data_IF_795129610961
#
_entry.id   IF_795129610961
#
_cell.length_a   1.000
_cell.length_b   1.000
_cell.length_c   1.000
_cell.angle_alpha   90.00
_cell.angle_beta   90.00
_cell.angle_gamma   90.00
#
_symmetry.space_group_name_H-M   'P 1'
#
loop_
_entity.id
_entity.type
_entity.pdbx_description
1 polymer ?
#
# COMPACT_ATOMS: atom_id res chain seq x y z
N UNK A 1 -9.86 -20.24 -14.02
CA UNK A 1 -11.40 -20.16 -13.62
C UNK A 1 -11.48 -18.65 -13.62
N UNK A 2 -12.94 -18.76 -14.45
CA UNK A 2 -13.63 -16.68 -14.14
C UNK A 2 -14.05 -17.03 -12.98
N UNK A 3 -13.77 -16.72 -11.75
CA UNK A 3 -14.35 -16.26 -10.71
C UNK A 3 -14.99 -15.11 -10.55
N UNK A 4 -16.52 -15.11 -10.36
CA UNK A 4 -17.38 -14.44 -10.48
C UNK A 4 -17.38 -13.77 -8.85
N UNK A 5 -16.48 -12.12 -9.28
CA UNK A 5 -15.95 -11.57 -7.56
C UNK A 5 -17.05 -10.95 -7.12
N UNK A 6 -18.46 -10.83 -7.95
CA UNK A 6 -19.48 -10.10 -7.35
C UNK A 6 -20.39 -11.25 -6.85
N UNK A 7 -20.68 -12.25 -7.32
CA UNK A 7 -21.16 -13.57 -6.77
C UNK A 7 -20.16 -14.25 -5.09
N UNK A 8 -19.08 -13.73 -5.51
CA UNK A 8 -18.23 -14.06 -4.42
C UNK A 8 -18.20 -12.76 -2.75
N UNK A 9 -18.54 -11.52 -3.68
CA UNK A 9 -18.69 -11.03 -2.56
C UNK A 9 -20.05 -11.08 -1.63
N UNK A 10 -20.89 -11.19 -2.57
CA UNK A 10 -22.34 -11.40 -1.92
C UNK A 10 -22.61 -12.70 -1.21
N UNK A 11 -21.77 -13.42 -1.53
CA UNK A 11 -22.13 -14.85 -0.88
C UNK A 11 -21.06 -14.68 0.46
N UNK A 12 -19.93 -13.58 0.93
CA UNK A 12 -19.00 -13.12 2.03
C UNK A 12 -20.48 -12.34 3.39
N UNK A 13 -20.95 -11.55 2.11
CA UNK A 13 -21.75 -10.37 2.66
C UNK A 13 -22.72 -11.44 3.69
N UNK A 14 -23.31 -12.16 3.22
CA UNK A 14 -24.41 -12.95 3.67
C UNK A 14 -24.22 -13.49 4.27
N UNK A 15 -22.95 -14.93 4.48
CA UNK A 15 -22.59 -15.49 5.41
C UNK A 15 -22.28 -14.39 6.73
N UNK A 16 -21.64 -12.88 6.71
CA UNK A 16 -21.27 -12.20 7.49
C UNK A 16 -22.93 -11.77 8.44
N UNK A 17 -23.56 -11.51 7.53
CA UNK A 17 -25.38 -11.31 8.28
C UNK A 17 -25.95 -12.57 8.71
N UNK A 18 -25.78 -13.68 8.38
CA UNK A 18 -26.20 -14.38 8.96
C UNK A 18 -25.57 -14.80 10.30
N UNK A 19 -24.31 -14.71 10.36
CA UNK A 19 -23.90 -14.67 11.75
C UNK A 19 -23.79 -13.36 12.99
N UNK A 20 -24.57 -12.16 12.37
CA UNK A 20 -24.85 -11.42 12.94
C UNK A 20 -23.69 -10.47 13.61
N UNK A 21 -22.52 -10.52 12.41
CA UNK A 21 -21.40 -9.86 12.35
C UNK A 21 -21.58 -8.37 11.66
N UNK A 22 -22.20 -8.20 11.23
CA UNK A 22 -22.73 -6.82 10.37
C UNK A 22 -24.22 -6.79 9.97
N UNK A 23 -24.91 -5.29 10.27
CA UNK A 23 -26.03 -4.77 9.70
C UNK A 23 -26.70 -5.40 8.08
N UNK A 24 -28.00 -5.03 8.14
CA UNK A 24 -28.91 -5.16 6.94
C UNK A 24 -28.32 -4.22 5.98
N UNK A 25 -28.33 -3.27 6.88
CA UNK A 25 -28.00 -1.72 5.68
C UNK A 25 -26.62 -0.74 5.96
N UNK A 26 -25.45 -1.62 6.23
CA UNK A 26 -24.55 -1.10 6.49
C UNK A 26 -23.83 -1.00 4.65
N UNK A 27 -23.32 0.17 3.95
CA UNK A 27 -22.53 -0.10 3.52
C UNK A 27 -21.27 -0.70 3.33
N UNK A 28 -20.92 -2.04 2.84
CA UNK A 28 -20.23 -2.70 2.72
C UNK A 28 -19.06 -2.39 1.32
N UNK A 29 -17.76 -2.46 1.74
CA UNK A 29 -16.70 -2.54 0.59
C UNK A 29 -16.32 -4.02 0.75
N UNK A 30 -15.90 -4.78 -0.22
CA UNK A 30 -15.41 -6.20 -0.17
C UNK A 30 -14.08 -5.89 -0.57
N UNK A 31 -12.77 -5.71 -0.10
CA UNK A 31 -11.34 -5.41 -0.85
C UNK A 31 -10.65 -7.21 -0.58
N UNK A 32 -10.90 -7.58 -1.90
CA UNK A 32 -9.40 -8.98 -2.09
C UNK A 32 -8.37 -8.57 -2.50
N UNK A 33 -7.57 -9.26 -1.11
CA UNK A 33 -6.38 -8.92 -1.45
C UNK A 33 -5.98 -10.84 -1.48
N UNK A 34 -6.15 -10.99 -3.55
CA UNK A 34 -5.26 -11.80 -3.90
C UNK A 34 -3.48 -11.33 -3.26
N UNK A 35 -3.25 -12.27 -2.36
CA UNK A 35 -1.82 -11.76 -2.68
C UNK A 35 -0.58 -12.54 -3.56
N UNK A 36 -0.95 -11.13 -4.62
CA UNK A 36 -0.76 -10.95 -5.92
C UNK A 36 0.76 -9.93 -5.84
N UNK A 37 1.95 -11.25 -5.41
CA UNK A 37 2.99 -10.76 -5.81
C UNK A 37 3.61 -9.37 -6.46
N UNK A 38 2.72 -9.61 -8.05
CA UNK A 38 2.95 -8.98 -8.91
C UNK A 38 2.17 -7.34 -9.42
N UNK A 39 1.82 -6.59 -7.87
CA UNK A 39 1.27 -5.63 -8.48
C UNK A 39 2.47 -4.38 -8.48
N UNK A 40 2.27 -3.37 -9.37
CA UNK A 40 2.39 -2.28 -9.07
C UNK A 40 2.14 -1.11 -9.36
N UNK A 41 2.56 -0.46 -8.75
CA UNK A 41 1.99 1.34 -8.21
C UNK A 41 2.81 1.97 -9.45
N UNK A 42 1.89 3.15 -9.33
CA UNK A 42 2.06 4.82 -9.79
C UNK A 42 2.99 5.47 -8.91
N UNK A 43 3.56 6.13 -9.16
CA UNK A 43 4.08 7.91 -8.15
C UNK A 43 2.78 8.00 -7.38
N UNK A 44 1.99 8.22 -7.69
CA UNK A 44 0.72 8.88 -7.61
C UNK A 44 0.08 7.58 -6.18
N UNK A 45 -0.04 6.33 -6.80
CA UNK A 45 -0.37 5.22 -6.21
C UNK A 45 0.05 5.38 -4.85
N UNK A 46 1.58 5.40 -5.02
CA UNK A 46 2.41 5.29 -3.43
C UNK A 46 2.41 6.47 -2.75
N UNK A 47 2.42 7.54 -3.33
CA UNK A 47 1.98 9.30 -2.14
C UNK A 47 0.75 8.67 -1.63
N UNK A 48 -0.60 8.26 -1.94
CA UNK A 48 -1.36 8.07 -1.48
C UNK A 48 -1.18 7.18 -0.62
N UNK A 49 -0.92 6.27 -0.74
CA UNK A 49 -0.11 4.84 0.40
C UNK A 49 0.30 5.02 1.71
N UNK A 50 1.56 6.07 1.63
CA UNK A 50 2.22 6.23 1.95
C UNK A 50 1.96 7.52 3.03
N UNK A 51 0.87 8.35 2.82
CA UNK A 51 0.25 9.23 3.05
C UNK A 51 1.28 10.39 2.78
N UNK A 52 2.02 11.08 1.38
CA UNK A 52 2.48 12.11 1.52
C UNK A 52 2.56 12.58 0.22
N UNK A 53 3.01 12.90 -1.24
CA UNK A 53 2.99 13.60 -2.12
C UNK A 53 4.17 13.13 -3.12
N UNK A 54 3.41 13.36 -4.41
CA UNK A 54 4.37 12.52 -5.37
C UNK A 54 6.01 13.16 -5.80
N UNK A 55 6.21 14.47 -4.75
CA UNK A 55 7.28 14.91 -5.30
C UNK A 55 8.53 14.13 -4.47
N UNK A 56 7.97 13.76 -2.90
CA UNK A 56 8.83 13.32 -2.44
C UNK A 56 8.52 11.91 -2.63
N UNK A 57 7.38 10.99 -3.14
CA UNK A 57 8.41 9.68 -4.18
C UNK A 57 9.58 9.75 -4.86
N UNK A 58 8.99 10.87 -5.73
CA UNK A 58 10.23 11.32 -7.19
C UNK A 58 11.57 11.06 -6.28
N UNK A 59 11.80 11.73 -5.04
CA UNK A 59 13.00 12.42 -4.53
C UNK A 59 13.60 10.99 -3.82
N UNK A 60 12.60 9.73 -3.00
CA UNK A 60 13.37 8.57 -2.59
C UNK A 60 13.45 7.72 -3.55
N UNK A 61 13.38 8.21 -4.99
CA UNK A 61 13.48 7.26 -5.91
C UNK A 61 14.72 7.53 -6.25
N UNK A 62 14.90 9.05 -6.66
CA UNK A 62 16.16 9.59 -7.03
C UNK A 62 17.24 9.43 -5.98
N UNK A 63 17.10 9.62 -4.46
CA UNK A 63 18.35 8.90 -3.85
C UNK A 63 18.33 7.50 -3.58
N UNK A 64 17.86 6.83 -4.28
CA UNK A 64 18.00 5.43 -4.56
C UNK A 64 17.73 4.72 -3.25
N UNK A 65 16.39 5.25 -2.41
CA UNK A 65 15.85 4.63 -1.19
C UNK A 65 14.90 3.22 -1.94
N UNK A 66 13.90 4.18 -2.82
CA UNK A 66 12.67 3.23 -3.53
C UNK A 66 13.23 3.21 -4.84
N UNK A 67 13.26 1.69 -5.21
CA UNK A 67 13.77 1.01 -6.31
C UNK A 67 12.19 1.25 -7.27
N UNK A 68 12.41 1.31 -8.35
CA UNK A 68 11.43 1.79 -9.72
C UNK A 68 11.70 1.60 -10.87
N UNK A 69 10.69 0.99 -11.63
CA UNK A 69 11.19 0.96 -13.18
C UNK A 69 10.11 1.85 -13.73
N UNK A 70 10.84 2.52 -15.19
CA UNK A 70 10.18 3.05 -15.93
C UNK A 70 9.84 2.08 -17.20
N UNK A 71 8.19 2.66 -17.33
CA UNK A 71 7.23 1.16 -18.30
C UNK A 71 6.26 2.22 -18.96
N UNK A 72 7.29 3.64 -19.20
CA UNK A 72 6.54 4.68 -19.77
C UNK A 72 6.37 6.19 -18.64
N UNK A 73 5.56 5.46 -17.62
CA UNK A 73 5.39 5.73 -16.52
C UNK A 73 6.46 5.34 -15.18
N UNK A 74 6.76 5.79 -14.37
CA UNK A 74 7.40 5.52 -12.96
C UNK A 74 6.64 4.23 -12.49
N UNK A 75 7.02 3.30 -12.21
CA UNK A 75 5.86 2.44 -11.18
C UNK A 75 6.63 1.77 -10.45
N UNK A 76 6.37 1.24 -9.10
CA UNK A 76 7.42 0.62 -8.01
C UNK A 76 6.15 -0.92 -7.60
N UNK A 77 6.83 -1.71 -7.24
CA UNK A 77 6.56 -3.29 -7.30
C UNK A 77 6.38 -3.00 -5.76
N UNK A 78 4.71 -4.00 -5.64
CA UNK A 78 4.47 -4.16 -4.02
C UNK A 78 5.46 -4.61 -2.89
N UNK A 79 6.41 -5.42 -3.77
CA UNK A 79 7.78 -5.93 -2.77
C UNK A 79 8.67 -5.17 -2.31
N UNK A 80 8.77 -4.36 -3.75
CA UNK A 80 9.58 -3.12 -3.20
C UNK A 80 9.05 -2.33 -1.91
N UNK A 81 7.89 -1.68 -2.36
CA UNK A 81 7.67 -0.60 -1.55
C UNK A 81 7.48 -1.77 0.04
N UNK A 82 6.63 -2.49 0.19
CA UNK A 82 7.22 -3.29 1.63
C UNK A 82 8.45 -3.57 1.98
N UNK A 83 9.28 -4.16 0.98
CA UNK A 83 11.07 -4.10 1.44
C UNK A 83 11.55 -2.59 2.18
N UNK A 84 11.15 -1.52 1.51
CA UNK A 84 11.14 0.12 2.04
C UNK A 84 10.76 0.23 2.96
N UNK A 85 9.49 -0.08 3.48
CA UNK A 85 8.85 0.45 4.49
C UNK A 85 9.43 0.07 5.94
N UNK A 86 9.93 -1.59 5.41
CA UNK A 86 10.30 -2.78 6.69
C UNK A 86 11.82 -2.09 6.82
N UNK A 87 12.32 -1.98 5.80
CA UNK A 87 14.14 -0.89 6.09
C UNK A 87 14.42 0.04 6.96
N UNK A 88 13.02 0.85 6.47
CA UNK A 88 13.22 2.08 7.23
C UNK A 88 12.24 2.24 8.08
N UNK A 89 11.81 1.48 8.71
CA UNK A 89 10.92 1.55 10.05
C UNK A 89 12.41 2.47 11.08
N UNK A 90 11.91 3.43 12.00
CA UNK A 90 12.49 3.66 12.81
C UNK A 90 13.33 4.76 12.61
N UNK A 91 12.89 5.73 11.47
CA UNK A 91 13.82 6.40 10.61
C UNK A 91 13.72 7.77 9.93
N UNK A 92 14.07 9.09 10.38
CA UNK A 92 13.45 9.90 9.96
C UNK A 92 13.93 10.33 8.49
N UNK A 93 12.98 10.35 7.73
CA UNK A 93 13.38 10.60 5.66
C UNK A 93 12.64 11.44 5.61
N UNK A 94 12.57 12.59 6.56
CA UNK A 94 12.04 13.96 5.91
C UNK A 94 13.01 14.41 4.68
N UNK A 95 14.21 14.21 5.23
CA UNK A 95 15.44 14.16 3.88
C UNK A 95 15.41 12.94 3.23
N UNK A 96 15.22 12.56 2.35
CA UNK A 96 15.92 11.76 2.04
C UNK A 96 17.59 11.04 1.32
N UNK A 97 18.21 12.44 1.62
CA UNK A 97 19.34 12.59 1.05
C UNK A 97 20.07 12.24 2.36
N UNK A 98 19.65 12.45 3.93
CA UNK A 98 20.00 12.86 4.89
C UNK A 98 19.28 11.60 6.21
N UNK A 99 19.24 10.76 5.72
CA UNK A 99 18.43 9.60 6.54
C UNK A 99 19.37 9.20 8.27
N UNK A 100 18.18 9.72 8.95
CA UNK A 100 18.50 9.86 10.38
C UNK A 100 18.03 8.71 11.11
N UNK A 101 18.27 8.08 12.26
CA UNK A 101 17.33 7.13 13.40
C UNK A 101 16.75 8.34 14.01
N UNK A 102 15.30 7.87 14.27
CA UNK A 102 14.94 8.70 15.23
C UNK A 102 14.63 7.80 16.69
N UNK A 103 15.26 8.97 17.32
CA UNK A 103 15.84 9.43 18.85
C UNK A 103 15.07 8.58 19.17
N UNK A 104 14.72 8.04 20.36
CA UNK A 104 13.56 7.40 21.30
C UNK A 104 13.55 7.79 22.75
N UNK A 105 13.89 9.30 22.62
CA UNK A 105 13.77 10.03 23.62
C UNK A 105 13.16 11.32 23.08
N UNK A 106 11.76 10.99 24.25
CA UNK A 106 10.00 12.06 24.17
C UNK A 106 9.66 11.07 23.25
N UNK A 107 9.04 10.10 23.89
CA UNK A 107 7.69 9.44 24.19
C UNK A 107 7.16 9.94 25.62
#
# INVERSE_FOLDING_TARGET
MNVDEKQLSDLIINQLKKQSLIGSDQNITVIYNAESKDVLYTVTEVAELIKSNQSYVYDLIKAGLLPALKLGSMKITRKDLLAFLDKYKGHDLADPYNIKVLDKRNE
#
